data_IF_233559547076
#
_entry.id   IF_233559547076
#
_cell.length_a   1.000
_cell.length_b   1.000
_cell.length_c   1.000
_cell.angle_alpha   90.00
_cell.angle_beta   90.00
_cell.angle_gamma   90.00
#
_symmetry.space_group_name_H-M   'P 1'
#
loop_
_entity.id
_entity.type
_entity.pdbx_description
1 polymer ?
#
# COMPACT_ATOMS: atom_id res chain seq x y z
N UNK A 1 18.40 29.79 -31.46
CA UNK A 1 17.61 30.97 -30.62
C UNK A 1 16.78 29.41 -29.75
N UNK A 2 17.85 29.59 -28.45
CA UNK A 2 17.21 28.47 -27.83
C UNK A 2 15.74 29.01 -26.79
N UNK A 3 15.08 28.19 -26.79
CA UNK A 3 13.90 28.32 -26.02
C UNK A 3 13.92 27.52 -24.16
N UNK A 4 14.25 28.61 -23.87
CA UNK A 4 14.25 28.38 -22.25
C UNK A 4 13.42 28.47 -21.73
N UNK A 5 12.22 27.46 -21.69
CA UNK A 5 11.06 27.73 -20.66
C UNK A 5 11.52 28.05 -19.00
N UNK A 6 10.43 28.97 -18.62
CA UNK A 6 11.12 29.83 -17.83
C UNK A 6 11.30 28.31 -16.42
N UNK A 7 11.76 29.04 -15.75
CA UNK A 7 12.53 28.27 -14.56
C UNK A 7 11.36 28.18 -13.28
N UNK A 8 10.88 29.63 -13.34
CA UNK A 8 10.00 29.96 -12.27
C UNK A 8 8.64 28.51 -12.26
N UNK A 9 8.17 28.37 -13.83
CA UNK A 9 7.47 27.52 -14.19
C UNK A 9 7.57 25.95 -13.96
N UNK A 10 8.29 25.63 -13.87
CA UNK A 10 9.04 24.54 -13.33
C UNK A 10 8.95 24.19 -11.57
N UNK A 11 9.28 25.31 -11.07
CA UNK A 11 9.24 25.17 -9.89
C UNK A 11 7.53 25.22 -9.03
N UNK A 12 7.25 25.98 -9.68
CA UNK A 12 5.66 25.77 -9.57
C UNK A 12 4.78 24.53 -9.81
N UNK A 13 5.41 23.97 -10.73
CA UNK A 13 4.81 22.45 -11.44
C UNK A 13 5.69 21.15 -10.11
N UNK A 14 6.76 21.31 -9.50
CA UNK A 14 7.25 20.49 -8.00
C UNK A 14 6.86 20.88 -7.31
N UNK A 15 6.36 22.08 -6.91
CA UNK A 15 5.46 22.53 -5.61
C UNK A 15 4.12 21.59 -5.52
N UNK A 16 3.18 21.95 -6.89
CA UNK A 16 1.88 21.22 -6.83
C UNK A 16 2.38 19.90 -7.08
N UNK A 17 3.04 18.97 -7.16
CA UNK A 17 3.54 17.68 -7.45
C UNK A 17 4.29 16.81 -5.84
N UNK A 18 4.36 18.33 -5.21
CA UNK A 18 4.56 17.73 -3.88
C UNK A 18 3.47 17.22 -3.26
N UNK A 19 1.99 18.65 -3.39
CA UNK A 19 1.32 18.72 -2.74
C UNK A 19 0.64 17.54 -2.80
N UNK A 20 -0.34 17.00 -4.54
CA UNK A 20 -0.68 16.05 -4.50
C UNK A 20 0.02 14.86 -4.59
N UNK A 21 1.33 14.62 -3.93
CA UNK A 21 2.07 13.73 -3.44
C UNK A 21 1.57 13.88 -1.62
N UNK A 22 1.81 14.37 -1.28
CA UNK A 22 1.72 14.81 0.54
C UNK A 22 0.01 14.11 0.92
N UNK A 23 -0.66 14.65 -0.17
CA UNK A 23 -2.33 14.32 0.01
C UNK A 23 -2.40 13.04 -0.08
N UNK A 24 -1.58 12.23 -0.87
CA UNK A 24 -1.73 10.68 -1.14
C UNK A 24 -1.13 9.59 -0.16
N UNK A 25 -0.05 11.03 0.22
CA UNK A 25 0.72 10.03 1.65
C UNK A 25 -0.45 10.23 2.76
N UNK A 26 -1.13 11.19 3.01
CA UNK A 26 -2.16 11.39 4.16
C UNK A 26 -3.01 10.62 4.09
N UNK A 27 -3.60 10.55 2.76
CA UNK A 27 -4.60 9.45 2.62
C UNK A 27 -4.37 7.72 2.72
N UNK A 28 -3.31 7.68 2.60
CA UNK A 28 -2.47 6.25 2.59
C UNK A 28 -2.42 5.79 4.20
N UNK A 29 -2.16 7.20 4.42
CA UNK A 29 -1.88 6.87 6.29
C UNK A 29 -3.27 6.98 7.07
N UNK A 30 -4.29 7.15 6.57
CA UNK A 30 -5.40 7.64 7.03
C UNK A 30 -5.84 5.95 7.31
N UNK A 31 -5.74 5.73 5.98
CA UNK A 31 -6.30 4.08 5.15
C UNK A 31 -5.75 3.22 5.97
N UNK A 32 -4.17 3.48 6.57
CA UNK A 32 -3.13 2.18 7.30
C UNK A 32 -3.77 2.58 8.96
N UNK A 33 -4.09 3.62 9.08
CA UNK A 33 -4.41 3.78 10.81
C UNK A 33 -5.71 2.75 10.89
N UNK A 34 -6.97 3.39 9.74
CA UNK A 34 -8.32 2.34 9.83
C UNK A 34 -8.37 1.03 9.26
N UNK A 35 -7.18 0.49 8.80
CA UNK A 35 -6.91 -0.80 8.79
C UNK A 35 -6.49 -1.49 9.97
N UNK A 36 -5.27 -0.97 10.57
CA UNK A 36 -5.05 -1.35 11.33
C UNK A 36 -6.02 -2.09 13.26
N UNK A 37 -6.79 -0.24 12.94
CA UNK A 37 -8.08 0.14 14.34
C UNK A 37 -8.70 -1.32 14.27
N UNK A 38 -9.40 -1.83 12.53
CA UNK A 38 -9.96 -3.57 12.43
C UNK A 38 -9.09 -4.55 13.14
N UNK A 39 -7.94 -4.65 13.42
CA UNK A 39 -7.16 -5.93 13.98
C UNK A 39 -6.58 -6.61 13.05
N UNK A 40 -6.02 -6.51 11.90
CA UNK A 40 -6.32 -7.39 10.84
C UNK A 40 -5.09 -8.31 11.71
N UNK A 41 -4.93 -9.84 11.24
CA UNK A 41 -3.90 -10.59 11.35
C UNK A 41 -2.89 -10.30 10.67
N UNK A 42 -1.59 -10.78 11.21
CA UNK A 42 -0.39 -10.62 10.51
C UNK A 42 0.28 -11.82 9.67
N UNK A 43 0.75 -11.87 9.03
CA UNK A 43 1.15 -13.43 8.36
C UNK A 43 3.04 -13.75 8.16
N UNK A 44 3.12 -14.49 8.99
CA UNK A 44 4.98 -14.87 9.60
C UNK A 44 5.73 -15.53 8.21
N UNK A 45 5.01 -16.25 7.31
CA UNK A 45 5.37 -17.54 6.83
C UNK A 45 5.90 -18.80 7.32
N UNK A 46 5.63 -18.86 8.05
CA UNK A 46 5.59 -20.25 8.79
C UNK A 46 4.46 -20.68 9.06
N UNK A 47 3.47 -20.46 8.36
CA UNK A 47 2.16 -21.33 8.80
C UNK A 47 2.15 -22.18 7.35
N UNK A 48 0.95 -23.23 7.76
CA UNK A 48 0.80 -24.03 6.59
C UNK A 48 -0.32 -23.56 5.85
N UNK A 49 -0.21 -24.29 4.39
CA UNK A 49 -1.06 -23.79 3.60
C UNK A 49 -2.48 -23.64 3.77
N UNK A 50 -2.80 -24.66 5.01
CA UNK A 50 -4.35 -23.99 5.28
C UNK A 50 -4.39 -22.83 6.65
N UNK A 51 -3.58 -22.37 6.94
CA UNK A 51 -3.36 -21.05 7.61
C UNK A 51 -3.28 -20.06 6.63
N UNK A 52 -1.73 -20.34 6.13
CA UNK A 52 -2.21 -19.32 4.89
C UNK A 52 -3.37 -18.57 4.39
N UNK A 53 -4.21 -19.73 3.87
CA UNK A 53 -5.79 -19.76 3.30
C UNK A 53 -6.81 -18.85 4.35
N UNK A 54 -6.53 -19.15 5.42
CA UNK A 54 -7.28 -18.77 6.27
C UNK A 54 -6.77 -17.28 7.05
N UNK A 55 -5.85 -16.88 6.80
CA UNK A 55 -4.91 -15.59 6.82
C UNK A 55 -6.04 -14.95 5.87
N UNK A 56 -5.59 -15.45 4.35
CA UNK A 56 -6.03 -14.81 2.99
C UNK A 56 -7.55 -14.05 3.20
N UNK A 57 -8.41 -15.54 3.82
CA UNK A 57 -9.91 -15.10 3.83
C UNK A 57 -9.99 -14.08 4.74
N UNK A 58 -9.41 -14.17 5.96
CA UNK A 58 -9.92 -12.90 7.27
C UNK A 58 -9.35 -11.72 6.60
N UNK A 59 -7.93 -11.41 5.69
CA UNK A 59 -7.94 -9.76 5.20
C UNK A 59 -8.94 -9.77 3.65
N UNK A 60 -9.48 -11.02 2.96
CA UNK A 60 -10.39 -10.35 2.23
C UNK A 60 -11.26 -9.51 2.63
N UNK A 61 -11.93 -10.69 3.69
CA UNK A 61 -13.32 -10.12 4.62
C UNK A 61 -13.23 -9.12 5.04
N UNK A 62 -12.20 -8.24 5.53
CA UNK A 62 -11.73 -7.02 6.07
C UNK A 62 -11.64 -6.04 4.82
N UNK A 63 -11.62 -6.53 4.02
CA UNK A 63 -11.54 -5.31 2.23
C UNK A 63 -12.56 -5.37 1.87
N UNK A 64 -13.22 -6.32 2.02
CA UNK A 64 -14.81 -6.30 1.10
C UNK A 64 -15.89 -5.45 1.67
N UNK A 65 -15.80 -5.46 3.70
CA UNK A 65 -16.50 -4.21 4.46
C UNK A 65 -16.53 -2.76 4.15
N UNK A 66 -15.21 -2.26 3.66
CA UNK A 66 -14.87 -0.86 3.46
C UNK A 66 -14.70 -0.46 1.90
N UNK A 67 -14.98 -1.93 0.73
CA UNK A 67 -15.21 -1.55 -0.59
C UNK A 67 -13.74 -0.87 -0.97
N UNK A 68 -12.27 -1.04 -0.21
CA UNK A 68 -11.11 -0.92 -1.53
C UNK A 68 -11.15 -1.39 -2.43
N UNK A 69 -10.42 -0.27 -3.30
CA UNK A 69 -10.00 -0.84 -4.57
C UNK A 69 -8.42 -1.44 -4.75
N UNK A 70 -8.64 -2.81 -5.77
CA UNK A 70 -7.47 -3.36 -5.66
C UNK A 70 -6.15 -2.68 -5.53
N UNK A 71 -5.63 -2.22 -5.80
CA UNK A 71 -4.18 -0.87 -5.44
C UNK A 71 -4.19 -0.62 -3.96
N UNK A 72 -5.29 -0.43 -3.24
CA UNK A 72 -5.28 -0.19 -1.81
C UNK A 72 -5.65 -1.44 -1.23
N UNK A 73 -6.06 -2.43 -1.66
CA UNK A 73 -6.18 -4.35 -0.76
C UNK A 73 -4.50 -4.94 -1.09
N UNK A 74 -3.81 -4.72 -2.19
CA UNK A 74 -2.53 -4.68 -2.44
C UNK A 74 -1.64 -4.24 -1.57
N UNK A 75 -1.42 -3.01 -1.74
CA UNK A 75 -0.41 -2.31 -0.62
C UNK A 75 -1.01 -2.46 0.61
N UNK A 76 -2.00 -2.71 1.18
CA UNK A 76 -2.09 -2.91 2.43
C UNK A 76 -1.56 -4.58 3.23
N UNK A 77 -2.22 -5.18 2.09
CA UNK A 77 -2.05 -7.23 1.83
C UNK A 77 -0.86 -7.10 2.15
N UNK A 78 0.20 -6.51 1.22
CA UNK A 78 1.58 -6.42 1.79
C UNK A 78 2.45 -5.96 2.59
N UNK A 79 1.81 -4.89 3.44
CA UNK A 79 2.35 -4.34 4.47
C UNK A 79 1.95 -5.34 5.73
N UNK A 80 0.82 -6.49 5.29
CA UNK A 80 1.03 -7.63 6.59
C UNK A 80 2.04 -8.72 6.50
N UNK A 81 2.41 -8.58 5.24
CA UNK A 81 3.50 -9.55 4.90
C UNK A 81 4.89 -9.46 5.44
N UNK A 82 5.32 -9.96 6.86
CA UNK A 82 6.79 -9.79 7.47
C UNK A 82 7.88 -10.20 6.81
N UNK A 83 8.89 -9.67 6.62
CA UNK A 83 10.17 -9.38 6.35
C UNK A 83 10.37 -10.48 5.67
N UNK A 84 10.18 -11.66 6.62
CA UNK A 84 10.61 -13.38 6.00
C UNK A 84 9.94 -13.79 4.61
N UNK A 85 8.61 -13.37 4.42
CA UNK A 85 8.04 -13.89 3.44
C UNK A 85 8.08 -12.53 2.17
N UNK A 86 8.29 -11.51 2.57
CA UNK A 86 8.93 -10.66 1.02
C UNK A 86 9.92 -11.66 0.45
N UNK A 87 10.68 -12.43 0.74
CA UNK A 87 11.92 -13.29 -0.10
C UNK A 87 11.30 -14.39 -0.41
N UNK A 88 10.32 -15.21 -0.27
CA UNK A 88 9.32 -16.26 -0.85
C UNK A 88 8.49 -15.33 -1.64
N UNK A 89 7.70 -14.30 -1.71
CA UNK A 89 7.60 -13.55 -3.09
C UNK A 89 8.42 -12.81 -4.04
N UNK A 90 9.20 -12.53 -3.45
CA UNK A 90 10.22 -12.37 -4.74
C UNK A 90 11.38 -13.51 -5.16
N UNK A 91 11.21 -13.93 -4.35
CA UNK A 91 11.78 -15.64 -4.86
C UNK A 91 11.20 -16.51 -6.06
N UNK A 92 9.42 -16.40 -5.93
CA UNK A 92 8.66 -17.10 -6.84
C UNK A 92 8.42 -16.37 -8.37
N UNK A 93 9.33 -15.14 -8.58
CA UNK A 93 8.85 -14.96 -9.97
C UNK A 93 10.40 -15.09 -10.37
#
# INVERSE_FOLDING_TARGET
>A
MERSVPFRRRARQVDDEVDVLAARVEEMELIMARFQCMNPQTFDGEESSSDAESWFQHITGLFDRVRYDDERRLSLATFQLRKNTERWWRGAS
#
